data_IF_948744943340
#
_entry.id   IF_948744943340
#
_cell.length_a   1.000
_cell.length_b   1.000
_cell.length_c   1.000
_cell.angle_alpha   90.00
_cell.angle_beta   90.00
_cell.angle_gamma   90.00
#
_symmetry.space_group_name_H-M   'P 1'
#
loop_
_entity.id
_entity.type
_entity.pdbx_description
1 polymer ?
#
# COMPACT_ATOMS: atom_id res chain seq x y z
N UNK A 1 3.56 -10.65 -3.04
CA UNK A 1 3.31 -11.77 -2.11
C UNK A 1 4.96 -11.72 -1.72
N UNK A 2 6.12 -12.20 -2.51
CA UNK A 2 7.79 -11.93 -2.27
C UNK A 2 7.66 -12.52 -1.20
N UNK A 3 7.60 -10.91 -0.38
CA UNK A 3 8.39 -10.50 1.16
C UNK A 3 7.70 -11.20 2.12
N UNK A 4 6.78 -11.72 2.46
CA UNK A 4 6.00 -12.98 3.08
C UNK A 4 6.69 -14.65 3.07
N UNK A 5 6.79 -14.67 1.64
CA UNK A 5 7.66 -16.31 1.21
C UNK A 5 8.98 -15.96 1.68
N UNK A 6 9.64 -14.38 1.95
CA UNK A 6 10.95 -14.48 2.33
C UNK A 6 11.46 -14.68 3.77
N UNK A 7 9.99 -14.16 4.24
CA UNK A 7 9.69 -14.26 6.31
C UNK A 7 9.24 -16.07 6.45
N UNK A 8 8.70 -16.42 5.28
CA UNK A 8 8.14 -18.09 6.01
C UNK A 8 8.87 -18.93 5.28
N UNK A 9 9.51 -18.90 4.52
CA UNK A 9 10.55 -19.69 4.12
C UNK A 9 11.94 -19.62 3.88
N UNK A 10 12.62 -18.30 4.18
CA UNK A 10 13.91 -17.97 4.43
C UNK A 10 14.82 -17.53 2.74
N UNK A 11 13.63 -18.02 1.79
CA UNK A 11 13.72 -18.06 0.67
C UNK A 11 13.33 -16.91 -0.77
N UNK A 12 14.20 -15.99 -1.39
CA UNK A 12 13.68 -14.99 -2.08
C UNK A 12 13.38 -15.72 -3.44
N UNK A 13 11.43 -15.71 -3.57
CA UNK A 13 11.31 -16.02 -5.13
C UNK A 13 10.68 -14.36 -6.11
N UNK A 14 11.17 -14.63 -6.81
CA UNK A 14 10.35 -13.25 -7.59
C UNK A 14 9.23 -13.96 -8.27
N UNK A 15 8.27 -13.17 -8.74
CA UNK A 15 6.73 -13.76 -8.43
C UNK A 15 6.58 -12.98 -9.91
N UNK A 16 5.33 -12.97 -10.82
CA UNK A 16 4.71 -12.94 -12.31
C UNK A 16 4.04 -12.10 -12.09
N UNK A 17 4.08 -10.75 -11.80
CA UNK A 17 2.31 -10.02 -12.13
C UNK A 17 1.68 -9.86 -13.15
N UNK A 18 2.17 -10.23 -14.38
CA UNK A 18 2.15 -10.74 -15.66
C UNK A 18 1.00 -11.91 -15.15
N UNK A 19 1.33 -13.06 -14.58
CA UNK A 19 0.28 -14.01 -14.34
C UNK A 19 -1.58 -13.26 -13.89
N UNK A 20 -1.31 -12.65 -12.81
CA UNK A 20 -2.25 -11.34 -12.39
C UNK A 20 -2.55 -10.82 -13.33
N UNK A 21 -2.34 -10.00 -13.84
CA UNK A 21 -2.84 -9.10 -15.23
C UNK A 21 -3.78 -9.99 -15.88
N UNK A 22 -3.05 -10.99 -16.48
CA UNK A 22 -3.50 -11.93 -17.99
C UNK A 22 -4.53 -13.22 -17.28
N UNK A 23 -5.25 -13.65 -15.65
CA UNK A 23 -5.43 -14.74 -15.05
C UNK A 23 -6.66 -13.97 -14.19
N UNK A 24 -6.56 -13.37 -13.66
CA UNK A 24 -7.12 -12.58 -12.58
C UNK A 24 -8.40 -11.49 -12.80
N UNK A 25 -8.89 -11.47 -14.47
CA UNK A 25 -9.42 -10.38 -15.44
C UNK A 25 -11.12 -10.98 -15.46
N UNK A 26 -11.20 -12.32 -14.27
CA UNK A 26 -12.47 -13.08 -13.98
C UNK A 26 -13.46 -12.63 -13.20
N UNK A 27 -13.25 -11.35 -12.43
CA UNK A 27 -13.97 -10.73 -11.23
C UNK A 27 -13.65 -9.18 -11.63
N UNK A 28 -13.30 -7.91 -10.70
CA UNK A 28 -13.24 -7.33 -10.07
C UNK A 28 -12.07 -6.39 -10.85
N UNK A 29 -11.01 -6.95 -11.06
CA UNK A 29 -9.87 -6.78 -11.85
C UNK A 29 -10.31 -6.76 -13.17
N UNK A 30 -9.79 -6.13 -14.21
CA UNK A 30 -9.76 -5.62 -14.84
C UNK A 30 -8.57 -5.56 -16.06
N UNK A 31 -7.72 -5.84 -15.65
CA UNK A 31 -5.89 -6.22 -16.28
C UNK A 31 -5.76 -4.55 -16.32
N UNK A 32 -4.83 -4.27 -17.37
CA UNK A 32 -4.27 -2.99 -17.21
C UNK A 32 -5.23 -1.62 -17.43
N UNK A 33 -6.92 -1.96 -17.28
CA UNK A 33 -7.60 -0.91 -16.89
C UNK A 33 -7.75 -1.06 -15.46
N UNK A 34 -7.08 -1.09 -14.30
CA UNK A 34 -7.22 -1.35 -13.08
C UNK A 34 -8.52 -2.71 -12.57
N UNK A 35 -8.66 -1.92 -11.24
CA UNK A 35 -10.21 -2.62 -10.72
C UNK A 35 -11.06 -1.59 -10.87
N UNK A 36 -12.51 -2.28 -10.95
CA UNK A 36 -14.15 -2.02 -11.03
C UNK A 36 -14.36 -0.90 -10.10
N UNK A 37 -15.11 0.20 -10.61
CA UNK A 37 -15.70 1.22 -9.77
C UNK A 37 -16.74 0.85 -8.94
N UNK A 38 -17.36 -0.19 -8.53
CA UNK A 38 -18.00 -0.82 -7.65
C UNK A 38 -17.22 -1.40 -6.67
N UNK A 39 -16.25 -1.60 -6.66
CA UNK A 39 -15.12 -2.60 -5.90
C UNK A 39 -15.14 -1.58 -4.54
N UNK A 40 -16.12 -2.06 -3.59
CA UNK A 40 -15.41 -1.64 -1.89
C UNK A 40 -14.58 -2.72 -1.89
N UNK A 41 -13.12 -2.17 -2.01
CA UNK A 41 -11.88 -2.82 -1.33
C UNK A 41 -11.79 -3.54 -0.13
N UNK A 42 -12.17 -5.22 -0.32
CA UNK A 42 -12.12 -5.56 0.54
C UNK A 42 -10.85 -5.95 1.70
N UNK A 43 -10.28 -4.52 1.66
CA UNK A 43 -8.67 -4.65 2.59
C UNK A 43 -9.18 -4.11 3.82
N UNK A 44 -10.10 -4.65 5.13
CA UNK A 44 -10.33 -4.36 6.28
C UNK A 44 -8.96 -3.57 6.87
N UNK A 45 -9.41 -2.30 7.35
CA UNK A 45 -8.36 -1.30 7.75
C UNK A 45 -7.75 -1.82 8.75
N UNK A 46 -6.77 -2.76 9.07
CA UNK A 46 -6.09 -3.00 10.05
C UNK A 46 -4.93 -2.09 10.63
N UNK A 47 -4.13 -2.57 11.26
CA UNK A 47 -3.03 -2.04 12.12
C UNK A 47 -1.99 -1.73 11.40
N UNK A 48 -1.48 -1.29 10.26
CA UNK A 48 -0.44 -1.53 9.70
C UNK A 48 0.80 -1.77 10.70
N UNK A 49 0.55 -0.94 11.91
CA UNK A 49 1.52 -1.16 13.26
C UNK A 49 2.19 -2.38 13.65
N UNK A 50 1.02 -3.45 13.36
CA UNK A 50 1.06 -4.66 14.02
C UNK A 50 1.61 -5.48 13.14
N UNK A 51 2.11 -5.39 11.89
CA UNK A 51 2.50 -7.00 10.72
C UNK A 51 3.25 -6.37 10.63
N UNK A 52 4.65 -7.45 10.71
CA UNK A 52 6.00 -7.67 10.19
C UNK A 52 6.32 -7.59 8.98
N UNK A 53 5.62 -7.63 8.56
CA UNK A 53 5.88 -8.24 6.85
C UNK A 53 5.23 -7.16 5.87
N UNK A 54 5.70 -7.00 4.74
CA UNK A 54 5.04 -5.83 3.60
C UNK A 54 3.89 -6.06 3.71
N UNK A 55 2.99 -4.80 3.88
CA UNK A 55 1.54 -4.72 3.14
C UNK A 55 1.55 -3.93 2.22
N UNK A 56 0.20 -4.23 1.39
CA UNK A 56 -0.48 -3.62 0.12
C UNK A 56 -1.19 -2.56 0.92
N UNK A 57 -1.09 -1.29 0.42
CA UNK A 57 -2.25 -0.23 0.56
C UNK A 57 -2.53 0.45 -0.87
N UNK A 58 -3.62 1.20 -0.65
CA UNK A 58 -3.83 1.90 -1.85
C UNK A 58 -3.56 3.28 -1.37
N UNK A 59 -3.05 4.21 -2.80
CA UNK A 59 -2.93 5.62 -2.11
C UNK A 59 -3.49 6.73 -3.56
N UNK A 60 -4.04 7.97 -2.67
CA UNK A 60 -3.27 9.14 -3.79
C UNK A 60 -1.91 9.32 -3.72
N UNK A 61 -2.52 9.19 -5.87
CA UNK A 61 -1.07 9.76 -6.57
C UNK A 61 -1.21 10.63 -7.50
N UNK A 62 -2.39 11.13 -7.42
CA UNK A 62 -2.69 12.38 -8.40
C UNK A 62 -2.13 13.82 -8.36
N UNK A 63 -1.68 14.06 -7.38
CA UNK A 63 -1.09 15.60 -6.55
C UNK A 63 0.37 15.36 -7.37
N UNK A 64 0.64 16.79 -7.52
CA UNK A 64 1.36 17.01 -8.88
C UNK A 64 2.87 17.38 -7.78
N UNK A 65 2.40 17.49 -6.68
CA UNK A 65 3.86 17.42 -5.14
C UNK A 65 4.32 15.81 -5.16
N UNK A 66 3.26 15.04 -5.60
CA UNK A 66 3.91 13.46 -5.62
C UNK A 66 4.32 12.95 -6.97
N UNK A 67 3.83 13.70 -7.89
CA UNK A 67 4.06 12.88 -9.09
C UNK A 67 5.73 13.70 -9.73
N UNK A 68 6.18 14.70 -8.76
CA UNK A 68 7.73 16.06 -8.24
C UNK A 68 8.50 15.25 -7.44
N UNK A 69 7.90 14.56 -6.75
CA UNK A 69 8.58 13.87 -5.61
C UNK A 69 10.01 12.88 -5.81
N UNK A 70 11.20 13.23 -5.47
CA UNK A 70 12.12 12.70 -5.30
C UNK A 70 12.65 12.33 -4.47
N UNK A 71 12.78 13.13 -3.23
CA UNK A 71 13.53 12.69 -2.12
C UNK A 71 13.12 13.18 -0.61
N UNK A 72 13.90 12.82 0.42
CA UNK A 72 13.32 12.84 1.84
C UNK A 72 11.81 12.27 2.49
N UNK A 73 11.41 13.17 3.31
CA UNK A 73 9.92 12.33 3.30
C UNK A 73 9.12 13.24 2.65
N UNK A 74 8.16 12.39 2.52
CA UNK A 74 6.82 13.12 1.33
C UNK A 74 5.92 14.21 2.61
N UNK A 75 5.36 15.43 2.53
CA UNK A 75 4.32 16.23 3.32
C UNK A 75 3.86 16.83 2.56
N UNK A 76 3.43 16.48 1.11
CA UNK A 76 2.43 17.21 0.60
C UNK A 76 0.82 17.24 0.79
N UNK A 77 -0.11 17.52 0.22
CA UNK A 77 -1.27 17.62 0.34
C UNK A 77 -2.09 16.01 0.81
N UNK A 78 -3.09 16.42 1.03
CA UNK A 78 -4.29 15.24 1.72
C UNK A 78 -5.25 14.76 0.74
N UNK A 79 -4.76 14.16 -0.78
CA UNK A 79 -5.68 13.49 -1.70
C UNK A 79 -6.18 12.53 -0.96
N UNK A 80 -7.71 11.94 -1.75
CA UNK A 80 -8.50 10.97 -1.36
C UNK A 80 -8.64 10.33 -2.52
N UNK A 81 -8.38 10.72 -3.36
CA UNK A 81 -8.94 9.99 -4.73
C UNK A 81 -7.93 8.77 -5.02
N UNK A 82 -7.97 8.19 -4.38
CA UNK A 82 -7.50 6.08 -4.35
C UNK A 82 -7.17 5.91 -5.72
N UNK A 83 -6.03 5.91 -6.17
CA UNK A 83 -5.63 5.62 -7.80
C UNK A 83 -4.65 4.25 -8.07
N UNK A 84 -3.78 4.21 -6.96
CA UNK A 84 -2.55 3.49 -7.12
C UNK A 84 -2.40 2.47 -5.70
N UNK A 85 -2.35 1.61 -5.98
CA UNK A 85 -1.67 0.59 -5.57
C UNK A 85 -0.26 0.55 -4.73
N UNK A 86 0.33 0.35 -3.97
CA UNK A 86 1.79 0.53 -3.15
C UNK A 86 1.86 -0.34 -2.40
N UNK A 87 3.40 -0.67 -2.14
CA UNK A 87 3.67 -2.05 -0.47
C UNK A 87 4.20 -1.08 0.49
N UNK A 88 3.43 -0.98 1.01
CA UNK A 88 4.88 -0.42 2.74
C UNK A 88 5.39 -1.56 3.43
N UNK A 89 6.97 -1.58 3.11
CA UNK A 89 8.04 -2.53 3.42
C UNK A 89 9.03 -2.45 4.60
N UNK A 90 8.46 -1.12 5.25
CA UNK A 90 9.53 -0.81 6.65
C UNK A 90 8.61 0.15 7.18
N UNK A 91 8.71 0.05 8.78
CA UNK A 91 8.23 1.63 9.16
C UNK A 91 9.25 1.95 10.58
N UNK A 92 9.35 2.96 11.13
CA UNK A 92 10.16 3.66 12.19
C UNK A 92 10.12 5.35 12.32
N UNK A 93 10.93 6.05 13.08
CA UNK A 93 10.72 7.58 13.13
C UNK A 93 12.41 7.48 12.87
N UNK A 94 12.67 8.90 12.53
CA UNK A 94 14.06 9.72 12.24
C UNK A 94 14.13 10.34 13.62
N UNK A 95 15.59 11.06 13.80
CA UNK A 95 15.64 11.35 15.05
C UNK A 95 15.13 12.28 15.78
N UNK A 96 14.26 12.76 14.67
CA UNK A 96 13.34 14.38 15.71
C UNK A 96 12.36 14.19 15.97
N UNK A 97 12.18 12.87 16.18
CA UNK A 97 10.66 12.51 16.65
C UNK A 97 9.82 12.13 15.40
N UNK A 98 9.88 12.79 13.89
CA UNK A 98 9.00 12.54 12.26
C UNK A 98 8.66 11.14 12.58
N UNK A 99 7.68 10.34 12.13
CA UNK A 99 7.31 9.14 11.68
C UNK A 99 6.98 9.77 10.38
N UNK A 100 7.59 9.02 9.35
CA UNK A 100 6.97 8.80 8.26
C UNK A 100 6.55 7.06 7.81
N UNK A 101 6.06 7.26 6.48
CA UNK A 101 5.00 5.98 6.16
C UNK A 101 3.67 5.33 6.82
N UNK A 102 3.76 6.05 8.48
CA UNK A 102 3.15 4.94 9.71
C UNK A 102 2.51 6.26 10.71
N UNK A 103 1.19 6.29 10.96
CA UNK A 103 0.79 7.25 12.17
C UNK A 103 -0.93 7.51 11.94
N UNK A 104 -1.43 6.06 12.63
CA UNK A 104 -2.74 6.30 12.88
C UNK A 104 -3.12 6.95 14.56
N UNK A 105 -2.00 7.58 14.88
CA UNK A 105 -1.91 8.64 15.91
C UNK A 105 -2.05 10.25 15.21
N UNK A 106 -2.45 10.44 14.15
CA UNK A 106 -2.58 11.94 14.13
C UNK A 106 -4.03 11.87 13.83
N UNK A 107 -4.77 12.93 14.50
CA UNK A 107 -6.12 13.21 14.36
C UNK A 107 -6.97 13.39 12.65
N UNK A 108 -6.74 12.54 11.95
CA UNK A 108 -7.16 12.25 10.20
C UNK A 108 -6.67 10.56 10.56
N UNK A 109 -8.19 10.01 10.02
CA UNK A 109 -8.15 8.51 9.99
C UNK A 109 -7.70 8.08 8.42
N UNK A 110 -6.95 8.78 7.96
CA UNK A 110 -7.13 8.50 6.46
C UNK A 110 -5.28 8.31 6.18
N UNK A 111 -4.25 9.16 6.69
CA UNK A 111 -3.23 8.99 6.83
C UNK A 111 -2.55 10.78 5.80
N UNK A 112 -1.67 10.61 4.90
CA UNK A 112 -0.99 11.38 4.02
C UNK A 112 -1.00 10.31 2.95
N UNK A 113 -1.68 11.10 1.87
CA UNK A 113 -2.19 10.28 0.13
C UNK A 113 -3.34 9.22 0.54
N UNK A 114 -4.20 9.21 1.64
CA UNK A 114 -4.40 8.14 1.88
C UNK A 114 -4.38 6.39 2.33
N UNK A 115 -3.17 6.73 2.59
CA UNK A 115 -2.48 5.25 3.06
C UNK A 115 -2.84 4.65 3.66
N UNK A 116 -4.04 5.12 4.87
CA UNK A 116 -4.57 4.11 6.60
C UNK A 116 -5.77 4.00 5.65
N UNK A 117 -6.69 4.35 4.66
CA UNK A 117 -8.09 3.60 4.35
C UNK A 117 -8.00 2.37 4.08
N UNK A 118 -7.43 1.86 3.36
CA UNK A 118 -7.90 0.87 2.58
C UNK A 118 -6.49 -0.08 1.81
N UNK A 119 -5.93 -1.01 3.36
CA UNK A 119 -4.68 -1.68 3.44
C UNK A 119 -4.69 -3.34 4.00
N UNK A 120 -3.93 -4.02 3.10
CA UNK A 120 -4.15 -5.55 3.26
C UNK A 120 -2.75 -6.32 3.09
N UNK A 121 -2.97 -7.46 3.84
CA UNK A 121 -1.60 -8.13 3.30
C UNK A 121 -1.89 -9.80 3.56
N UNK A 122 -1.31 -10.68 2.37
CA UNK A 122 -1.23 -11.74 2.58
C UNK A 122 -1.09 -12.59 3.76
N UNK A 123 -1.74 -13.57 4.25
CA UNK A 123 -1.00 -14.61 5.49
C UNK A 123 -0.56 -15.68 4.58
N UNK A 124 0.55 -16.05 5.07
CA UNK A 124 1.19 -17.68 5.08
C UNK A 124 0.89 -18.32 6.63
N UNK A 125 0.47 -19.49 6.26
CA UNK A 125 -0.05 -20.72 8.03
C UNK A 125 0.97 -22.04 6.92
#
# INVERSE_FOLDING_TARGET
MEGINQLSTGKLISLSEQELVDCDISGEDQGCNGIGWNLQLHMQPRSLALTKQPISVAIDAGDSDFQFYSSGIFTGQRGTELGHGVIVVRYGTIADGTKYWMQRDIDVPEGLCSIAMESSYPTAT
#
